data_IF_929797341652
#
_entry.id   IF_929797341652
#
_cell.length_a   1.000
_cell.length_b   1.000
_cell.length_c   1.000
_cell.angle_alpha   90.00
_cell.angle_beta   90.00
_cell.angle_gamma   90.00
#
_symmetry.space_group_name_H-M   'P 1'
#
loop_
_entity.id
_entity.type
_entity.pdbx_description
1 polymer ?
#
# COMPACT_ATOMS: atom_id res chain seq x y z
N UNK A 1 -1.09 7.01 -8.91
CA UNK A 1 -0.61 6.06 -7.65
C UNK A 1 -1.02 4.86 -8.18
N UNK A 2 -1.04 3.83 -8.15
CA UNK A 2 -1.26 2.57 -8.74
C UNK A 2 -1.98 1.30 -8.19
N UNK A 3 -2.96 0.75 -8.42
CA UNK A 3 -3.90 -0.46 -8.28
C UNK A 3 -2.97 -1.15 -7.00
N UNK A 4 -3.94 -1.23 -5.72
CA UNK A 4 -3.25 -2.20 -4.43
C UNK A 4 -2.86 -3.93 -5.11
N UNK A 5 -3.36 -4.45 -5.87
CA UNK A 5 -2.87 -5.65 -6.83
C UNK A 5 -2.08 -6.49 -5.46
N UNK A 6 -3.23 -7.14 -4.89
CA UNK A 6 -2.89 -8.11 -3.58
C UNK A 6 -2.51 -9.47 -3.73
N UNK A 7 -3.50 -9.82 -4.87
CA UNK A 7 -3.00 -11.43 -5.03
C UNK A 7 -1.70 -11.75 -6.08
N UNK A 8 -1.47 -10.26 -6.88
CA UNK A 8 -0.22 -10.40 -7.90
C UNK A 8 0.95 -9.78 -6.69
N UNK A 9 1.01 -9.35 -5.86
CA UNK A 9 1.60 -9.14 -4.71
C UNK A 9 1.98 -10.69 -3.82
N UNK A 10 0.85 -11.14 -3.79
CA UNK A 10 1.27 -12.72 -2.44
C UNK A 10 2.08 -13.45 -3.97
N UNK A 11 1.14 -13.36 -5.22
CA UNK A 11 2.31 -14.36 -6.45
C UNK A 11 3.44 -14.39 -6.28
N UNK A 12 3.87 -12.48 -6.46
CA UNK A 12 5.13 -12.67 -6.62
C UNK A 12 6.13 -13.26 -5.69
N UNK A 13 5.53 -12.68 -4.20
CA UNK A 13 5.98 -13.15 -2.87
C UNK A 13 5.99 -14.72 -2.75
N UNK A 14 5.03 -15.33 -3.10
CA UNK A 14 5.10 -16.91 -2.80
C UNK A 14 6.30 -16.86 -3.72
N UNK A 15 6.81 -17.07 -5.17
CA UNK A 15 7.90 -17.08 -5.99
C UNK A 15 9.26 -17.34 -5.69
N UNK A 16 9.04 -15.54 -4.85
CA UNK A 16 10.66 -15.86 -4.29
C UNK A 16 10.71 -16.78 -2.79
N UNK A 17 9.52 -16.78 -2.20
CA UNK A 17 9.55 -17.77 -1.06
C UNK A 17 10.52 -19.21 -1.82
N UNK A 18 9.64 -19.65 -2.55
CA UNK A 18 9.69 -21.26 -3.53
C UNK A 18 11.20 -21.14 -4.27
N UNK A 19 11.57 -20.20 -4.26
CA UNK A 19 13.68 -20.18 -4.58
C UNK A 19 13.61 -19.66 -6.05
N UNK A 20 12.41 -19.09 -6.67
CA UNK A 20 12.09 -18.11 -7.74
C UNK A 20 13.28 -16.99 -8.11
N UNK A 21 14.20 -16.89 -8.89
CA UNK A 21 14.94 -15.55 -9.47
C UNK A 21 13.90 -14.62 -9.90
N UNK A 22 14.15 -13.35 -10.12
CA UNK A 22 13.74 -12.21 -10.41
C UNK A 22 12.95 -12.94 -12.44
N UNK A 23 14.11 -12.97 -13.01
CA UNK A 23 14.11 -13.57 -14.41
C UNK A 23 13.11 -14.56 -14.35
N UNK A 24 13.28 -15.49 -13.33
CA UNK A 24 12.31 -17.11 -13.28
C UNK A 24 10.76 -16.32 -13.39
N UNK A 25 10.72 -15.36 -12.30
CA UNK A 25 9.52 -14.72 -11.69
C UNK A 25 8.95 -14.08 -12.87
N UNK A 26 9.62 -13.22 -14.02
CA UNK A 26 9.18 -12.46 -15.12
C UNK A 26 8.91 -13.46 -16.10
N UNK A 27 9.14 -14.73 -16.00
CA UNK A 27 9.07 -15.55 -17.73
C UNK A 27 7.89 -16.39 -16.95
N UNK A 28 7.49 -16.74 -15.86
CA UNK A 28 6.65 -16.76 -15.43
C UNK A 28 5.33 -16.08 -15.19
N UNK A 29 5.60 -14.89 -15.39
CA UNK A 29 4.49 -13.64 -15.42
C UNK A 29 4.13 -13.76 -16.83
N UNK A 30 4.78 -14.06 -17.97
CA UNK A 30 4.84 -13.83 -19.12
C UNK A 30 3.91 -14.87 -19.98
N UNK A 31 4.84 -16.52 -19.53
CA UNK A 31 4.27 -17.60 -19.97
C UNK A 31 3.44 -18.60 -19.71
N UNK A 32 3.29 -18.68 -18.31
CA UNK A 32 2.84 -19.12 -17.08
C UNK A 32 1.27 -18.21 -16.59
N UNK A 33 0.82 -17.46 -17.16
CA UNK A 33 0.05 -16.56 -16.95
C UNK A 33 -0.13 -16.80 -14.89
N UNK A 34 1.12 -16.25 -14.18
CA UNK A 34 1.62 -16.18 -12.98
C UNK A 34 -0.27 -14.76 -12.39
N UNK A 35 0.04 -13.81 -13.27
CA UNK A 35 -1.09 -12.33 -12.67
C UNK A 35 -1.93 -12.78 -13.94
N UNK A 36 -3.45 -12.80 -13.15
CA UNK A 36 -4.72 -12.89 -14.30
C UNK A 36 -4.92 -11.58 -14.95
N UNK A 37 -3.82 -11.52 -16.11
CA UNK A 37 -3.64 -10.66 -17.06
C UNK A 37 -4.00 -10.87 -18.35
N UNK A 38 -4.55 -10.33 -19.48
CA UNK A 38 -4.95 -11.57 -20.45
C UNK A 38 -3.94 -10.44 -21.90
N UNK A 39 -3.59 -9.33 -21.40
CA UNK A 39 -2.84 -7.80 -22.02
C UNK A 39 -1.16 -7.87 -21.68
N UNK A 40 -0.38 -8.26 -22.72
CA UNK A 40 0.86 -8.36 -22.58
C UNK A 40 1.13 -6.99 -21.60
N UNK A 41 0.85 -5.80 -22.10
CA UNK A 41 1.42 -4.16 -21.35
C UNK A 41 0.90 -4.88 -20.05
N UNK A 42 -0.22 -5.11 -19.98
CA UNK A 42 -0.92 -4.85 -18.52
C UNK A 42 -0.18 -5.98 -17.58
N UNK A 43 0.68 -6.70 -17.96
CA UNK A 43 1.24 -8.00 -17.22
C UNK A 43 2.71 -7.31 -16.61
N UNK A 44 2.84 -6.36 -17.91
CA UNK A 44 4.11 -5.66 -17.75
C UNK A 44 4.05 -4.28 -16.51
N UNK A 45 3.24 -3.85 -16.73
CA UNK A 45 3.30 -2.80 -15.41
C UNK A 45 2.71 -3.51 -14.16
N UNK A 46 2.16 -4.57 -14.00
CA UNK A 46 2.00 -5.41 -12.99
C UNK A 46 3.35 -5.69 -12.50
N UNK A 47 3.61 -6.43 -13.23
CA UNK A 47 5.28 -6.87 -12.50
C UNK A 47 6.30 -5.70 -12.16
N UNK A 48 6.50 -4.70 -13.43
CA UNK A 48 7.28 -3.68 -12.72
C UNK A 48 6.94 -2.96 -11.25
N UNK A 49 5.21 -2.81 -10.97
CA UNK A 49 4.98 -2.03 -9.72
C UNK A 49 5.01 -3.09 -8.68
N UNK A 50 4.77 -4.72 -8.83
CA UNK A 50 5.14 -5.31 -7.86
C UNK A 50 6.34 -5.88 -7.63
N UNK A 51 7.00 -5.51 -8.14
CA UNK A 51 8.27 -6.56 -7.87
C UNK A 51 9.11 -5.24 -6.94
N UNK A 52 8.79 -3.62 -7.49
CA UNK A 52 9.29 -2.66 -6.79
C UNK A 52 8.67 -2.53 -5.65
N UNK A 53 7.98 -2.85 -5.51
CA UNK A 53 7.33 -2.68 -3.85
C UNK A 53 8.03 -4.08 -3.22
N UNK A 54 8.17 -5.34 -3.35
CA UNK A 54 8.32 -6.11 -3.21
C UNK A 54 9.83 -6.27 -2.67
N UNK A 55 10.74 -5.79 -3.88
CA UNK A 55 12.05 -6.10 -3.70
C UNK A 55 13.08 -4.49 -2.87
N UNK A 56 12.15 -3.48 -2.44
CA UNK A 56 11.97 -2.65 -1.68
C UNK A 56 12.56 -3.17 -0.26
N UNK A 57 12.26 -4.51 0.19
CA UNK A 57 12.02 -4.89 1.43
C UNK A 57 13.02 -6.53 1.77
N UNK A 58 13.70 -6.55 2.68
CA UNK A 58 14.42 -7.63 2.51
C UNK A 58 13.50 -9.19 2.60
N UNK A 59 14.67 -10.00 3.12
CA UNK A 59 13.92 -11.23 3.22
C UNK A 59 13.08 -11.29 3.66
N UNK A 60 13.43 -11.24 5.28
CA UNK A 60 12.48 -11.22 6.77
C UNK A 60 11.21 -11.07 6.63
N UNK A 61 11.01 -10.09 5.51
CA UNK A 61 9.82 -9.49 5.14
C UNK A 61 9.26 -10.09 4.16
N UNK A 62 9.77 -10.98 3.40
CA UNK A 62 8.84 -11.98 2.41
C UNK A 62 8.41 -13.17 3.37
N UNK A 63 9.29 -13.62 4.57
CA UNK A 63 8.74 -14.85 5.51
C UNK A 63 8.04 -14.37 5.99
N UNK A 64 8.09 -13.20 6.40
CA UNK A 64 6.78 -12.59 7.30
C UNK A 64 5.50 -12.28 6.45
N UNK A 65 5.93 -11.87 5.69
CA UNK A 65 4.63 -11.58 4.71
C UNK A 65 4.08 -13.35 4.81
N UNK A 66 4.58 -14.36 4.02
CA UNK A 66 3.96 -15.64 4.36
C UNK A 66 3.71 -16.20 5.19
N UNK A 67 4.02 -16.03 6.17
CA UNK A 67 3.50 -16.57 7.61
C UNK A 67 2.17 -15.23 8.28
N UNK A 68 1.98 -14.68 7.96
CA UNK A 68 0.82 -13.66 8.50
C UNK A 68 -0.56 -13.72 7.50
N UNK A 69 -1.60 -13.99 8.50
CA UNK A 69 -2.73 -13.76 8.01
C UNK A 69 -3.35 -13.03 7.06
N UNK A 70 -4.46 -13.27 5.71
CA UNK A 70 -4.78 -12.60 4.49
C UNK A 70 -5.13 -11.14 5.20
N UNK A 71 -5.65 -10.99 6.77
CA UNK A 71 -6.01 -9.24 7.10
C UNK A 71 -4.42 -8.47 7.09
N UNK A 72 -3.57 -9.43 7.83
CA UNK A 72 -2.30 -8.68 7.97
C UNK A 72 -1.28 -8.37 6.53
N UNK A 73 -1.66 -9.63 5.59
CA UNK A 73 -0.75 -9.50 4.34
C UNK A 73 -1.39 -8.31 3.64
N UNK A 74 -2.48 -7.73 3.46
CA UNK A 74 -3.06 -6.99 3.22
C UNK A 74 -2.59 -5.50 3.69
N UNK A 75 -2.16 -5.47 4.94
CA UNK A 75 -1.62 -4.46 5.51
C UNK A 75 -0.49 -4.20 5.52
N UNK A 76 0.31 -5.10 4.77
CA UNK A 76 1.66 -5.38 4.37
C UNK A 76 2.05 -5.00 2.96
N UNK A 77 1.00 -4.92 2.17
CA UNK A 77 0.88 -4.77 0.96
C UNK A 77 0.30 -3.18 0.96
N UNK A 78 -0.58 -2.97 1.97
CA UNK A 78 -0.40 -0.88 1.92
C UNK A 78 1.00 -0.55 2.30
N UNK A 79 1.69 -1.17 3.22
CA UNK A 79 2.77 -0.19 3.90
C UNK A 79 3.93 -0.24 2.88
N UNK A 80 3.56 -1.46 1.62
CA UNK A 80 4.71 -1.21 0.52
C UNK A 80 4.50 -0.42 0.04
N UNK A 81 2.84 0.25 -0.54
CA UNK A 81 2.55 1.22 -1.34
C UNK A 81 3.03 2.45 -0.75
N UNK A 82 3.17 2.34 0.79
CA UNK A 82 3.47 4.14 1.32
C UNK A 82 4.89 4.02 0.99
N UNK A 83 5.45 2.98 1.21
CA UNK A 83 7.40 3.01 1.13
C UNK A 83 7.45 3.72 -0.59
N UNK A 84 6.77 3.27 -1.21
CA UNK A 84 6.94 3.18 -2.64
C UNK A 84 6.05 4.84 -3.42
N UNK A 85 5.52 4.84 -2.63
CA UNK A 85 4.93 6.12 -2.60
C UNK A 85 4.87 7.28 -1.71
N UNK A 86 5.83 8.24 -1.36
CA UNK A 86 5.59 9.16 -0.40
C UNK A 86 4.44 10.28 0.01
N UNK A 87 3.88 10.71 -1.65
CA UNK A 87 2.83 11.14 -1.25
C UNK A 87 1.21 10.55 -0.50
N UNK A 88 1.53 9.05 -0.92
CA UNK A 88 0.44 8.42 -0.12
C UNK A 88 1.04 8.05 1.66
N UNK A 89 2.39 7.96 1.69
CA UNK A 89 2.43 8.02 2.90
C UNK A 89 2.35 9.42 3.82
N UNK A 90 2.63 10.75 2.83
CA UNK A 90 2.16 11.65 3.75
C UNK A 90 0.77 11.61 4.06
N UNK A 91 -0.17 11.15 3.33
CA UNK A 91 -1.54 11.33 3.58
C UNK A 91 -1.89 9.84 4.72
N UNK A 92 -1.46 8.92 4.74
CA UNK A 92 -1.76 8.23 5.84
C UNK A 92 -1.21 8.72 6.75
N UNK A 93 0.16 9.61 7.24
CA UNK A 93 0.61 10.15 8.54
C UNK A 93 -0.16 10.97 8.78
N UNK A 94 -0.51 12.27 8.07
CA UNK A 94 -1.14 13.49 8.39
C UNK A 94 -2.47 13.31 8.56
N UNK A 95 -3.35 12.48 7.62
CA UNK A 95 -5.21 12.43 7.41
C UNK A 95 -5.43 10.92 8.05
N UNK A 96 -4.92 9.69 7.97
CA UNK A 96 -5.82 8.72 8.20
C UNK A 96 -5.27 8.48 10.13
N UNK A 97 -3.95 8.63 10.32
CA UNK A 97 -3.31 8.71 11.21
C UNK A 97 -4.29 9.42 12.54
N UNK A 98 -4.01 10.53 12.51
CA UNK A 98 -5.10 11.82 12.87
C UNK A 98 -6.33 11.41 13.07
N UNK A 99 -7.02 11.08 11.89
CA UNK A 99 -8.35 10.59 12.16
C UNK A 99 -8.50 9.06 13.15
N UNK A 100 -7.17 8.33 13.22
CA UNK A 100 -7.57 7.01 14.23
C UNK A 100 -7.27 7.35 15.41
N UNK A 101 -6.36 8.28 15.80
CA UNK A 101 -5.94 9.34 17.03
C UNK A 101 -7.46 9.85 17.66
N UNK A 102 -8.46 10.50 16.77
CA UNK A 102 -9.18 11.13 17.35
C UNK A 102 -10.40 10.16 17.27
N UNK A 103 -10.59 8.76 17.20
CA UNK A 103 -11.42 8.29 17.32
C UNK A 103 -12.53 8.50 16.42
N UNK A 104 -12.50 9.08 14.83
CA UNK A 104 -12.87 9.57 13.63
C UNK A 104 -14.14 8.25 13.25
N UNK A 105 -14.98 8.40 13.40
CA UNK A 105 -16.01 7.11 12.80
C UNK A 105 -15.56 6.85 11.41
N UNK A 106 -15.76 8.12 10.13
CA UNK A 106 -15.47 8.40 9.20
C UNK A 106 -14.10 8.77 8.64
N UNK A 107 -13.99 8.48 6.88
CA UNK A 107 -12.83 9.26 6.27
C UNK A 107 -13.58 9.25 4.78
N UNK A 108 -13.73 10.29 4.69
CA UNK A 108 -14.64 10.74 3.19
C UNK A 108 -13.83 11.30 2.21
N UNK A 109 -14.47 11.27 0.83
CA UNK A 109 -13.85 12.12 -0.35
C UNK A 109 -13.36 13.53 0.43
N UNK A 110 -14.43 13.93 1.33
CA UNK A 110 -13.85 15.50 1.39
C UNK A 110 -12.38 15.44 2.14
N UNK A 111 -12.55 14.73 3.29
CA UNK A 111 -11.08 14.43 3.70
C UNK A 111 -9.93 14.20 2.88
N UNK A 112 -9.73 13.74 2.04
CA UNK A 112 -8.97 13.39 1.01
C UNK A 112 -8.71 14.21 0.01
N UNK A 113 -9.95 15.18 -0.61
CA UNK A 113 -9.71 16.33 -1.26
C UNK A 113 -8.98 17.36 -0.15
N UNK A 114 -9.20 17.52 1.07
CA UNK A 114 -8.80 19.13 1.64
C UNK A 114 -7.67 18.46 1.58
N UNK A 115 -6.93 17.19 2.04
CA UNK A 115 -5.67 17.02 1.88
C UNK A 115 -4.78 17.26 0.79
N UNK A 116 -5.07 17.18 -0.87
CA UNK A 116 -4.97 17.44 -1.57
C UNK A 116 -4.91 18.72 -1.90
N UNK A 117 -5.66 19.96 -1.84
CA UNK A 117 -5.73 21.17 -1.85
C UNK A 117 -4.78 21.67 -0.45
N UNK A 118 -4.24 21.37 0.77
CA UNK A 118 -3.13 21.32 1.25
C UNK A 118 -2.11 21.09 0.29
N UNK A 119 -2.07 20.34 -0.09
CA UNK A 119 -0.42 19.68 -0.98
C UNK A 119 -0.28 20.26 -2.25
N UNK A 120 -1.44 21.29 -2.74
CA UNK A 120 -1.53 22.08 -3.86
C UNK A 120 -0.88 23.24 -3.11
N UNK A 121 -1.02 23.84 -2.32
CA UNK A 121 -0.48 25.04 -1.52
C UNK A 121 1.35 24.76 -1.35
N UNK A 122 1.16 23.37 -0.75
CA UNK A 122 2.83 23.21 -0.08
C UNK A 122 4.12 22.73 -1.34
N UNK A 123 3.42 22.34 -2.45
CA UNK A 123 3.89 21.62 -3.61
C UNK A 123 3.67 22.42 -4.92
N UNK A 124 4.93 23.12 -5.55
CA UNK A 124 4.85 23.82 -6.65
C UNK A 124 4.31 22.71 -7.82
N UNK A 125 4.94 21.37 -7.64
CA UNK A 125 4.47 20.10 -9.06
C UNK A 125 3.19 20.38 -8.61
N UNK A 126 2.17 19.72 -7.44
CA UNK A 126 1.30 19.95 -7.47
C UNK A 126 0.39 20.57 -7.73
N UNK A 127 0.90 21.94 -7.59
CA UNK A 127 0.05 22.72 -7.32
C UNK A 127 -0.43 22.88 -9.28
N UNK A 128 0.26 22.42 -10.08
CA UNK A 128 -0.28 22.47 -11.41
C UNK A 128 -1.00 21.29 -11.78
N UNK A 129 -1.41 20.64 -11.02
CA UNK A 129 -2.73 19.42 -11.17
C UNK A 129 -3.63 19.97 -11.31
N UNK A 130 -4.49 18.85 -12.25
CA UNK A 130 -5.67 19.37 -12.53
C UNK A 130 -6.95 18.80 -12.09
N UNK A 131 -7.89 19.34 -11.44
CA UNK A 131 -9.13 18.87 -11.04
C UNK A 131 -9.41 17.45 -10.96
N UNK A 132 -9.40 17.12 -12.05
CA UNK A 132 -9.83 15.47 -12.72
C UNK A 132 -8.63 14.36 -12.10
N UNK A 133 -7.05 14.82 -12.17
CA UNK A 133 -6.35 14.27 -11.84
C UNK A 133 -6.72 13.99 -10.05
N UNK A 134 -6.70 15.28 -9.45
CA UNK A 134 -6.89 15.38 -7.61
C UNK A 134 -8.26 13.88 -7.27
N UNK A 135 -9.44 14.38 -8.05
CA UNK A 135 -10.07 13.95 -8.20
C UNK A 135 -10.37 12.24 -8.16
N UNK A 136 -9.41 12.05 -9.37
CA UNK A 136 -8.72 10.49 -9.68
C UNK A 136 -8.23 9.57 -8.50
N UNK A 137 -7.26 10.59 -8.16
CA UNK A 137 -6.25 10.29 -6.65
C UNK A 137 -7.21 10.22 -5.36
N UNK A 138 -8.08 10.47 -5.03
CA UNK A 138 -8.60 10.97 -4.40
C UNK A 138 -9.75 9.76 -4.17
N UNK A 139 -10.25 9.16 -5.06
CA UNK A 139 -11.01 8.06 -5.88
C UNK A 139 -9.61 6.76 -5.00
N UNK A 140 -8.68 6.56 -5.97
CA UNK A 140 -7.44 5.49 -5.65
C UNK A 140 -7.17 5.35 -4.31
N UNK A 141 -7.04 6.60 -3.70
CA UNK A 141 -6.90 6.68 -1.87
C UNK A 141 -7.21 5.58 -1.35
N UNK A 142 -9.01 6.20 -1.53
CA UNK A 142 -10.06 5.76 -0.54
C UNK A 142 -9.99 4.15 -1.17
N UNK A 143 -9.97 3.65 -2.56
CA UNK A 143 -9.96 2.34 -2.87
C UNK A 143 -8.52 1.60 -2.38
N UNK A 144 -7.58 2.36 -2.16
CA UNK A 144 -6.26 1.39 -2.26
C UNK A 144 -6.48 1.20 -0.42
N UNK A 145 -7.24 1.85 0.55
CA UNK A 145 -8.01 1.68 1.95
C UNK A 145 -8.50 1.10 2.33
N UNK A 146 -9.68 0.60 1.46
CA UNK A 146 -10.78 -0.31 1.12
C UNK A 146 -10.62 -2.18 1.25
N UNK A 147 -9.65 -1.76 -0.01
CA UNK A 147 -8.61 -3.31 -0.66
C UNK A 147 -7.60 -3.34 0.67
N UNK A 148 -7.30 -2.77 1.40
CA UNK A 148 -6.28 -3.33 3.04
C UNK A 148 -6.92 -3.49 4.04
N UNK A 149 -8.59 -3.12 3.78
CA UNK A 149 -9.63 -3.19 4.84
C UNK A 149 -9.72 -2.22 5.99
N UNK A 150 -8.92 -1.49 5.80
CA UNK A 150 -8.90 -0.15 6.62
C UNK A 150 -10.19 0.84 6.32
N UNK A 151 -10.65 0.77 5.78
CA UNK A 151 -11.82 1.52 5.25
C UNK A 151 -13.22 0.21 4.81
N UNK A 152 -14.39 0.30 5.04
CA UNK A 152 -15.21 -0.33 4.73
C UNK A 152 -16.24 1.06 4.06
N UNK A 153 -16.41 1.20 2.96
CA UNK A 153 -16.40 2.49 2.36
C UNK A 153 -16.32 3.77 2.73
N UNK A 154 -17.16 4.75 3.60
CA UNK A 154 -16.28 5.41 4.21
C UNK A 154 -15.90 5.11 5.67
N UNK A 155 -16.33 4.05 6.26
CA UNK A 155 -16.49 3.64 7.90
C UNK A 155 -14.90 3.52 8.14
N UNK A 156 -14.20 4.16 8.90
CA UNK A 156 -13.07 3.65 9.56
C UNK A 156 -13.66 2.04 10.34
N UNK A 157 -12.00 1.17 9.96
CA UNK A 157 -11.96 -0.42 10.34
C UNK A 157 -10.68 -0.02 11.26
N UNK A 158 -10.39 0.04 12.80
CA UNK A 158 -9.08 0.54 13.18
C UNK A 158 -8.36 -0.92 13.02
N UNK A 159 -6.86 -0.79 12.42
CA UNK A 159 -5.64 -1.84 12.22
C UNK A 159 -5.31 -2.26 13.25
N UNK A 160 -5.36 -3.67 13.20
CA UNK A 160 -4.77 -4.88 14.20
C UNK A 160 -3.75 -5.82 13.43
N UNK A 161 -2.16 -4.66 13.38
CA UNK A 161 -0.81 -5.68 13.28
C UNK A 161 -0.66 -6.41 14.13
N UNK A 162 -0.16 -7.66 13.53
CA UNK A 162 0.59 -8.29 14.36
C UNK A 162 1.50 -7.75 14.99
N UNK A 163 2.33 -9.08 16.21
CA UNK A 163 2.69 -8.64 17.13
C UNK A 163 4.34 -8.90 16.46
N UNK A 164 3.99 -9.60 14.97
CA UNK A 164 5.50 -9.91 14.52
C UNK A 164 5.65 -8.83 13.46
N UNK A 165 4.60 -8.56 13.09
CA UNK A 165 4.59 -6.80 12.08
C UNK A 165 5.21 -5.55 12.79
N UNK A 166 4.95 -5.48 14.04
CA UNK A 166 5.28 -4.51 14.55
C UNK A 166 6.63 -4.37 15.17
N UNK A 167 7.39 -6.00 15.74
CA UNK A 167 8.26 -5.97 15.94
C UNK A 167 9.68 -5.63 14.46
N UNK A 168 9.14 -6.48 13.53
CA UNK A 168 9.57 -6.04 12.51
C UNK A 168 9.83 -4.39 11.83
N UNK A 169 8.52 -3.78 12.26
CA UNK A 169 8.75 -2.77 11.38
C UNK A 169 9.89 -1.49 12.60
N UNK A 170 9.61 -1.96 13.56
CA UNK A 170 10.45 -1.29 15.19
C UNK A 170 12.29 -1.56 14.87
N UNK A 171 12.56 -2.63 14.16
CA UNK A 171 13.56 -3.35 13.96
C UNK A 171 14.33 -2.51 12.61
N UNK A 172 13.74 -2.14 11.74
CA UNK A 172 14.10 -1.58 10.74
C UNK A 172 13.70 -0.37 10.56
N UNK A 173 13.59 0.54 11.42
CA UNK A 173 13.77 1.86 11.69
C UNK A 173 12.48 2.61 10.95
N UNK A 174 11.44 1.86 10.53
CA UNK A 174 10.13 2.68 10.32
C UNK A 174 8.97 2.41 11.18
N UNK A 175 9.22 3.14 12.28
CA UNK A 175 8.22 3.11 13.28
C UNK A 175 7.29 4.54 12.85
N UNK A 176 7.48 5.35 12.00
CA UNK A 176 6.76 6.54 11.48
C UNK A 176 5.58 5.49 10.22
N UNK A 177 6.29 4.71 9.74
CA UNK A 177 5.25 3.69 9.08
C UNK A 177 4.11 2.89 9.89
N UNK A 178 4.42 2.34 11.00
CA UNK A 178 3.64 1.77 12.26
C UNK A 178 2.65 2.84 12.93
N UNK A 179 3.21 4.05 13.04
CA UNK A 179 2.19 4.96 13.55
C UNK A 179 1.37 5.35 12.85
N UNK A 180 1.61 5.41 11.64
CA UNK A 180 1.27 6.18 10.15
C UNK A 180 -0.37 4.95 10.03
N UNK A 181 -0.04 3.86 10.14
CA UNK A 181 -1.69 2.70 10.53
C UNK A 181 -1.94 2.68 12.19
N UNK A 182 -1.45 2.48 13.00
CA UNK A 182 -1.63 2.07 14.11
C UNK A 182 -2.40 3.83 15.16
N UNK A 183 -1.93 4.70 14.58
CA UNK A 183 -2.30 6.03 15.38
C UNK A 183 -1.07 6.53 16.28
N UNK A 184 -0.81 5.72 17.04
CA UNK A 184 0.11 5.92 18.21
C UNK A 184 1.37 4.53 18.72
N UNK A 185 2.36 4.87 19.41
CA UNK A 185 3.69 4.27 19.45
C UNK A 185 2.59 3.24 20.65
N UNK A 186 2.51 2.19 20.88
CA UNK A 186 2.40 1.58 22.06
C UNK A 186 3.08 0.90 22.33
#
# INVERSE_FOLDING_TARGET
SKPFWFYEYKAYVNELLNGSSADEIRSSAFEKHLFSAAKEYRVKEILNCVSRRVTQFDQDWQELFGQQSVMVQRMMVLLSIMADDKLFFTFMYRVYRDKLIVGAESLESSDVLAFFRLMQNESEEIAQWKDTTIRKLTQTYRKLLNDAGLLAGDKMVPPLPSSALKQYLKAHDMNAYLMAIAGADE
#
